data_IF_981200945493
#
_entry.id   IF_981200945493
#
_cell.length_a   1.000
_cell.length_b   1.000
_cell.length_c   1.000
_cell.angle_alpha   90.00
_cell.angle_beta   90.00
_cell.angle_gamma   90.00
#
_symmetry.space_group_name_H-M   'P 1'
#
loop_
_entity.id
_entity.type
_entity.pdbx_description
1 polymer ?
#
# COMPACT_ATOMS: atom_id res chain seq x y z
N UNK A 1 30.27 75.37 9.28
CA UNK A 1 31.29 74.40 9.28
C UNK A 1 30.39 73.13 9.48
N UNK A 2 30.58 72.01 8.24
CA UNK A 2 30.98 70.54 8.18
C UNK A 2 30.89 69.92 8.93
N UNK A 3 30.59 68.68 9.12
CA UNK A 3 30.79 67.14 9.57
C UNK A 3 29.81 66.08 9.50
N UNK A 4 29.80 65.88 8.15
CA UNK A 4 29.62 64.87 8.17
C UNK A 4 30.02 63.16 8.73
N UNK A 5 29.08 62.10 9.34
CA UNK A 5 29.48 61.20 9.51
C UNK A 5 28.16 60.06 9.26
N UNK A 6 27.69 59.56 8.26
CA UNK A 6 27.11 58.80 8.09
C UNK A 6 27.49 57.22 8.78
N UNK A 7 26.45 56.58 9.01
CA UNK A 7 27.56 55.19 8.83
C UNK A 7 26.07 53.93 9.33
N UNK A 8 25.71 53.69 7.67
CA UNK A 8 24.85 52.76 7.04
C UNK A 8 24.62 51.32 8.39
N UNK A 9 24.04 51.09 9.05
CA UNK A 9 23.34 50.17 9.93
C UNK A 9 22.42 49.42 8.85
N UNK A 10 22.33 48.98 7.70
CA UNK A 10 21.70 47.82 7.17
C UNK A 10 22.82 46.70 6.90
N UNK A 11 23.04 45.73 7.68
CA UNK A 11 24.07 44.63 8.29
C UNK A 11 22.84 43.42 7.37
N UNK A 12 23.25 43.38 6.13
CA UNK A 12 23.21 41.75 5.68
C UNK A 12 22.09 40.69 6.51
N UNK A 13 20.90 40.53 5.32
CA UNK A 13 20.12 39.47 5.28
C UNK A 13 20.64 38.28 4.83
N UNK A 14 21.36 36.89 5.50
CA UNK A 14 21.74 36.13 4.52
C UNK A 14 21.59 35.64 2.91
N UNK A 15 22.72 35.60 2.59
CA UNK A 15 22.69 35.11 0.80
C UNK A 15 23.22 33.80 1.09
N UNK A 16 22.92 33.09 2.11
CA UNK A 16 22.93 31.63 2.24
C UNK A 16 21.70 31.01 2.56
N UNK A 17 20.42 31.32 2.39
CA UNK A 17 19.06 31.01 1.75
C UNK A 17 18.58 30.47 0.96
N UNK A 18 18.76 31.93 0.05
CA UNK A 18 18.62 31.41 -1.66
C UNK A 18 19.76 30.80 -2.47
N UNK A 19 20.86 30.49 -1.87
CA UNK A 19 22.02 29.68 -2.75
C UNK A 19 21.31 28.13 -2.34
N UNK A 20 21.00 28.11 -1.16
CA UNK A 20 20.33 26.59 -0.73
C UNK A 20 19.11 26.05 -1.88
N UNK A 21 18.00 27.19 -1.98
CA UNK A 21 17.03 26.88 -2.49
C UNK A 21 17.19 27.38 -3.96
N UNK A 22 18.29 27.15 -4.54
CA UNK A 22 18.96 27.55 -6.03
C UNK A 22 19.39 25.99 -6.24
N UNK A 23 20.27 25.53 -5.36
CA UNK A 23 20.79 24.13 -5.54
C UNK A 23 20.23 23.11 -5.52
N UNK A 24 18.82 23.06 -4.46
CA UNK A 24 17.69 22.27 -4.62
C UNK A 24 16.78 22.18 -5.80
N UNK A 25 16.56 23.29 -6.29
CA UNK A 25 15.94 23.54 -7.88
C UNK A 25 16.68 22.94 -8.92
N UNK A 26 18.13 23.13 -8.76
CA UNK A 26 18.94 22.65 -9.96
C UNK A 26 19.54 21.05 -9.67
N UNK A 27 19.01 20.75 -8.30
CA UNK A 27 18.99 19.18 -7.94
C UNK A 27 17.63 18.46 -8.78
N UNK A 28 16.48 19.45 -8.49
CA UNK A 28 15.24 19.17 -8.94
C UNK A 28 15.28 18.52 -10.74
N UNK A 29 15.65 19.69 -11.22
CA UNK A 29 15.61 19.62 -12.30
C UNK A 29 16.71 18.77 -13.34
N UNK A 30 17.73 18.14 -12.55
CA UNK A 30 18.41 17.20 -12.47
C UNK A 30 17.90 15.99 -12.21
N UNK A 31 17.02 15.95 -11.67
CA UNK A 31 16.38 14.56 -11.51
C UNK A 31 15.28 14.59 -12.46
N UNK A 32 14.37 15.27 -12.55
CA UNK A 32 13.67 15.63 -14.14
C UNK A 32 13.92 15.22 -15.23
N UNK A 33 15.37 15.70 -15.72
CA UNK A 33 15.97 15.38 -16.80
C UNK A 33 16.02 13.91 -16.69
N UNK A 34 17.02 13.15 -15.96
CA UNK A 34 17.34 11.84 -15.58
C UNK A 34 16.02 10.79 -16.01
N UNK A 35 14.54 11.24 -15.09
CA UNK A 35 13.43 10.45 -15.23
C UNK A 35 13.09 10.86 -17.14
N UNK A 36 13.69 11.68 -17.32
CA UNK A 36 13.34 12.38 -19.27
C UNK A 36 13.86 10.82 -19.63
N UNK A 37 15.08 11.29 -19.40
CA UNK A 37 15.84 10.21 -20.19
C UNK A 37 15.70 8.69 -19.77
N UNK A 38 15.40 8.56 -18.53
CA UNK A 38 15.09 6.82 -18.61
C UNK A 38 13.97 6.60 -19.36
N UNK A 39 12.98 7.45 -19.35
CA UNK A 39 11.55 7.41 -19.90
C UNK A 39 12.17 6.72 -21.48
N UNK A 40 12.68 8.22 -22.50
CA UNK A 40 12.96 7.75 -23.47
C UNK A 40 13.71 6.85 -23.88
N UNK A 41 14.68 6.16 -22.95
CA UNK A 41 15.39 4.48 -23.00
C UNK A 41 14.33 3.64 -22.94
N UNK A 42 13.54 3.70 -21.89
CA UNK A 42 12.12 2.73 -21.92
C UNK A 42 11.43 2.50 -23.25
N UNK A 43 10.65 3.85 -23.62
CA UNK A 43 10.30 3.79 -24.82
C UNK A 43 11.18 3.47 -26.17
N UNK A 44 12.43 3.69 -26.31
CA UNK A 44 13.05 3.22 -27.00
C UNK A 44 13.63 1.39 -27.19
N UNK A 45 13.64 0.94 -25.91
CA UNK A 45 13.60 -0.44 -25.70
C UNK A 45 12.54 -0.71 -25.67
N UNK A 46 11.52 -0.54 -25.46
CA UNK A 46 10.16 -1.31 -25.64
C UNK A 46 9.99 -0.92 -27.45
N UNK A 47 11.18 -0.58 -28.28
CA UNK A 47 10.29 -0.23 -29.54
C UNK A 47 10.88 -1.64 -30.59
N UNK A 48 11.80 -2.28 -29.93
CA UNK A 48 12.32 -3.73 -30.32
C UNK A 48 11.88 -5.32 -30.04
N UNK A 49 11.08 -5.01 -29.23
CA UNK A 49 10.53 -6.59 -28.91
C UNK A 49 9.21 -6.48 -30.02
N UNK A 50 8.95 -6.10 -31.55
CA UNK A 50 7.44 -6.17 -32.12
C UNK A 50 8.36 -7.59 -32.94
N UNK A 51 7.37 -8.61 -32.77
CA UNK A 51 7.36 -9.54 -32.90
C UNK A 51 7.68 -10.01 -35.08
N UNK A 52 8.12 -11.22 -35.06
CA UNK A 52 8.84 -11.65 -36.20
C UNK A 52 8.18 -13.15 -35.77
N UNK A 53 7.08 -13.19 -36.23
CA UNK A 53 6.58 -14.92 -35.80
C UNK A 53 7.27 -15.37 -37.35
N UNK A 54 8.08 -17.23 -37.17
CA UNK A 54 8.19 -17.37 -38.15
C UNK A 54 7.34 -18.22 -38.69
N UNK A 55 6.85 -18.56 -40.18
CA UNK A 55 5.84 -19.18 -40.28
C UNK A 55 5.68 -20.19 -39.86
N UNK A 56 4.75 -20.83 -39.64
CA UNK A 56 4.79 -22.65 -38.96
C UNK A 56 4.82 -23.14 -39.92
N UNK A 57 5.54 -24.00 -39.99
CA UNK A 57 6.14 -25.29 -40.94
C UNK A 57 4.44 -25.65 -40.83
N UNK A 58 4.52 -25.95 -42.20
CA UNK A 58 2.92 -26.67 -43.04
C UNK A 58 2.86 -28.33 -42.74
N UNK A 59 1.25 -28.50 -42.44
CA UNK A 59 1.47 -29.95 -41.81
C UNK A 59 1.45 -30.83 -42.45
N UNK A 60 2.55 -31.55 -42.36
CA UNK A 60 2.51 -32.48 -43.45
C UNK A 60 1.31 -34.15 -43.53
N UNK A 61 0.69 -33.69 -43.76
CA UNK A 61 -0.79 -34.94 -44.04
C UNK A 61 -0.14 -36.02 -44.13
N UNK A 62 0.18 -36.91 -43.11
CA UNK A 62 0.56 -38.43 -43.01
C UNK A 62 -0.80 -39.32 -43.01
N UNK A 63 -1.26 -39.36 -44.22
CA UNK A 63 -2.32 -40.15 -44.30
C UNK A 63 -1.89 -41.77 -43.33
N UNK A 64 -2.93 -41.23 -42.32
CA UNK A 64 -3.42 -42.36 -41.69
C UNK A 64 -3.07 -42.32 -40.43
N UNK A 65 -3.07 -41.18 -39.45
CA UNK A 65 -2.92 -41.07 -38.14
C UNK A 65 -4.13 -40.30 -37.41
N UNK A 66 -5.25 -40.99 -36.62
CA UNK A 66 -6.08 -41.20 -35.86
C UNK A 66 -6.40 -39.89 -35.13
N UNK A 67 -7.16 -39.05 -35.28
CA UNK A 67 -7.65 -38.57 -34.52
C UNK A 67 -7.45 -38.71 -33.20
N UNK A 68 -6.84 -38.15 -32.07
CA UNK A 68 -7.53 -38.72 -30.14
C UNK A 68 -8.18 -37.50 -29.96
N UNK A 69 -9.32 -37.46 -29.54
CA UNK A 69 -10.45 -36.37 -29.15
C UNK A 69 -9.84 -36.74 -27.44
N UNK A 70 -8.61 -36.31 -27.24
CA UNK A 70 -8.17 -35.84 -25.89
C UNK A 70 -7.71 -34.18 -25.43
N UNK A 71 -8.27 -33.20 -27.13
CA UNK A 71 -7.66 -31.57 -26.21
C UNK A 71 -8.94 -31.10 -24.97
N UNK A 72 -8.55 -31.18 -24.05
CA UNK A 72 -9.68 -30.44 -23.21
C UNK A 72 -8.44 -29.28 -23.00
N UNK A 73 -8.39 -28.60 -24.21
CA UNK A 73 -8.31 -27.20 -24.51
C UNK A 73 -9.82 -26.36 -24.52
N UNK A 74 -9.68 -26.07 -23.44
CA UNK A 74 -10.75 -25.17 -22.90
C UNK A 74 -10.03 -23.81 -23.61
N UNK A 75 -10.09 -23.08 -24.17
CA UNK A 75 -9.75 -21.60 -23.99
C UNK A 75 -9.69 -20.90 -22.70
N UNK A 76 -8.48 -20.72 -22.44
CA UNK A 76 -8.70 -19.64 -21.75
C UNK A 76 -8.94 -18.58 -21.30
N UNK A 77 -10.18 -18.40 -20.51
CA UNK A 77 -11.04 -17.21 -20.40
C UNK A 77 -10.45 -15.98 -20.16
N UNK A 78 -10.50 -15.01 -20.87
CA UNK A 78 -9.28 -14.31 -20.96
C UNK A 78 -10.42 -13.51 -19.35
N UNK A 79 -9.54 -13.32 -18.23
CA UNK A 79 -9.58 -12.57 -17.24
C UNK A 79 -9.93 -10.56 -17.44
N UNK A 80 -10.68 -10.61 -16.60
CA UNK A 80 -11.08 -8.82 -16.88
C UNK A 80 -10.73 -8.05 -15.61
N UNK A 81 -11.04 -7.29 -15.74
CA UNK A 81 -11.33 -6.03 -14.43
C UNK A 81 -11.91 -6.28 -13.50
N UNK A 82 -13.69 -7.01 -13.93
CA UNK A 82 -14.56 -7.58 -13.01
C UNK A 82 -13.79 -8.44 -12.32
N UNK A 83 -12.99 -9.48 -12.91
CA UNK A 83 -12.73 -10.58 -11.74
C UNK A 83 -11.15 -10.33 -11.12
N UNK A 84 -10.42 -9.11 -11.78
CA UNK A 84 -9.39 -8.91 -10.77
C UNK A 84 -10.25 -7.99 -9.38
N UNK A 85 -11.20 -6.94 -9.60
CA UNK A 85 -11.73 -6.56 -8.50
C UNK A 85 -12.24 -7.89 -7.41
N UNK A 86 -13.06 -8.34 -8.19
CA UNK A 86 -13.22 -9.58 -7.21
C UNK A 86 -12.33 -10.53 -6.43
N UNK A 87 -11.56 -10.36 -7.10
CA UNK A 87 -10.28 -11.64 -6.40
C UNK A 87 -9.54 -10.57 -5.33
N UNK A 88 -9.97 -9.04 -5.55
CA UNK A 88 -9.00 -8.26 -4.68
C UNK A 88 -9.97 -7.97 -3.30
N UNK A 89 -11.10 -7.91 -3.72
CA UNK A 89 -12.24 -7.52 -2.89
C UNK A 89 -12.12 -9.52 -1.63
N UNK A 90 -12.23 -10.37 -1.99
CA UNK A 90 -11.69 -11.44 -1.30
C UNK A 90 -10.65 -11.66 -0.90
N UNK A 91 -9.22 -11.02 -1.14
CA UNK A 91 -8.40 -11.08 -0.78
C UNK A 91 -8.26 -10.06 0.89
N UNK A 92 -8.93 -8.54 0.52
CA UNK A 92 -8.96 -8.17 1.49
C UNK A 92 -10.17 -8.09 2.38
N UNK A 93 -11.19 -9.10 2.24
CA UNK A 93 -12.32 -9.34 3.37
C UNK A 93 -11.28 -10.49 3.97
N UNK A 94 -10.63 -11.70 3.42
CA UNK A 94 -9.66 -12.15 4.18
C UNK A 94 -9.14 -11.24 5.01
N UNK A 95 -8.19 -10.38 5.14
CA UNK A 95 -7.22 -9.74 5.66
C UNK A 95 -7.58 -9.13 6.69
N UNK A 96 -8.72 -8.34 6.43
CA UNK A 96 -9.25 -7.48 7.51
C UNK A 96 -9.78 -8.92 8.63
N UNK A 97 -10.37 -9.94 8.70
CA UNK A 97 -10.77 -11.32 9.42
C UNK A 97 -9.53 -11.62 10.06
N UNK A 98 -8.48 -11.50 9.33
CA UNK A 98 -7.25 -11.94 10.27
C UNK A 98 -6.42 -10.90 11.05
N UNK A 99 -6.45 -9.78 10.34
CA UNK A 99 -6.68 -8.50 11.22
C UNK A 99 -7.30 -8.39 12.16
N UNK A 100 -8.90 -8.27 12.34
CA UNK A 100 -9.32 -8.18 13.60
C UNK A 100 -9.19 -9.00 14.68
N UNK A 101 -8.72 -10.22 14.27
CA UNK A 101 -8.22 -11.73 15.20
C UNK A 101 -6.66 -11.43 15.93
N UNK A 102 -6.09 -10.80 15.31
CA UNK A 102 -4.62 -10.22 15.26
C UNK A 102 -4.69 -9.61 16.93
N UNK A 103 -5.47 -8.27 16.24
CA UNK A 103 -5.87 -7.03 17.37
C UNK A 103 -5.63 -7.10 18.61
N UNK A 104 -6.30 -7.89 19.22
CA UNK A 104 -6.20 -8.35 20.82
C UNK A 104 -5.27 -8.97 21.13
N UNK A 105 -4.14 -9.87 20.50
CA UNK A 105 -2.88 -10.20 20.45
C UNK A 105 -1.79 -9.08 21.10
N UNK A 106 -1.87 -8.21 19.79
CA UNK A 106 -1.10 -6.52 19.82
C UNK A 106 -1.39 -5.81 21.14
N UNK A 107 -3.24 -5.81 21.17
CA UNK A 107 -3.35 -4.29 22.66
C UNK A 107 -2.56 -5.13 23.79
N UNK A 108 -2.85 -6.80 23.93
CA UNK A 108 -2.17 -7.24 25.02
C UNK A 108 -0.73 -7.24 24.91
N UNK A 109 0.06 -6.99 23.98
CA UNK A 109 1.36 -7.20 23.92
C UNK A 109 2.33 -5.54 24.31
N UNK A 110 1.56 -4.31 23.72
CA UNK A 110 1.57 -2.69 24.28
C UNK A 110 2.02 -2.78 25.98
N UNK A 111 2.82 -1.52 25.65
CA UNK A 111 2.88 -2.01 27.18
C UNK A 111 2.17 0.03 27.38
N UNK A 112 2.51 0.75 26.44
CA UNK A 112 1.84 2.22 26.35
C UNK A 112 0.23 1.80 26.80
N UNK A 113 -0.40 1.87 27.37
CA UNK A 113 -1.69 2.61 27.46
C UNK A 113 -2.42 2.93 26.18
N UNK A 114 -2.19 4.02 25.77
CA UNK A 114 -2.12 4.71 24.62
C UNK A 114 -2.33 4.02 23.42
N UNK A 115 -1.01 2.61 22.95
CA UNK A 115 -1.12 2.10 21.71
C UNK A 115 -1.58 0.81 22.12
N UNK A 116 -2.03 0.52 23.46
CA UNK A 116 -3.60 -0.39 24.02
C UNK A 116 -5.01 -0.18 23.38
N UNK A 117 -5.13 1.30 23.69
CA UNK A 117 -6.51 2.21 22.99
C UNK A 117 -5.88 2.03 21.89
N UNK A 118 -5.04 2.22 21.76
CA UNK A 118 -5.25 2.08 19.35
C UNK A 118 -5.72 1.38 18.95
N UNK A 119 -5.09 -0.01 19.38
CA UNK A 119 -5.21 -1.21 18.69
C UNK A 119 -6.52 -1.79 19.03
N UNK A 120 -6.98 -1.34 20.09
CA UNK A 120 -8.53 -1.66 20.83
C UNK A 120 -9.63 -0.73 19.87
N UNK A 121 -9.30 0.56 19.63
CA UNK A 121 -10.14 1.69 18.74
C UNK A 121 -10.10 0.71 17.16
N UNK A 122 -8.62 0.25 17.00
CA UNK A 122 -8.36 -0.04 15.32
C UNK A 122 -9.67 -1.36 15.00
N UNK A 123 -9.71 -2.21 16.56
CA UNK A 123 -10.22 -3.31 16.24
C UNK A 123 -11.81 -2.99 15.76
N UNK A 124 -12.40 -1.94 16.69
CA UNK A 124 -13.89 -1.99 16.43
C UNK A 124 -14.12 -1.04 15.08
N UNK A 125 -13.08 -0.59 14.67
CA UNK A 125 -13.26 -0.35 13.11
C UNK A 125 -13.37 -1.30 12.07
N UNK A 126 -12.45 -2.49 12.25
CA UNK A 126 -12.03 -3.64 11.34
C UNK A 126 -13.42 -4.41 11.64
N UNK A 127 -14.13 -4.20 12.75
CA UNK A 127 -15.66 -4.89 12.95
C UNK A 127 -16.33 -4.60 12.00
N UNK A 128 -16.58 -3.32 11.96
CA UNK A 128 -17.18 -2.54 10.50
C UNK A 128 -16.67 -2.11 9.38
N UNK A 129 -14.95 -2.51 9.05
CA UNK A 129 -14.89 -1.98 7.88
C UNK A 129 -15.37 -3.94 7.14
N UNK A 130 -15.40 -5.36 7.74
CA UNK A 130 -15.75 -6.40 7.70
C UNK A 130 -17.21 -6.48 7.01
N UNK A 131 -17.85 -5.55 8.09
CA UNK A 131 -19.62 -5.19 7.37
C UNK A 131 -19.26 -4.97 6.22
N UNK A 132 -18.94 -3.79 6.13
CA UNK A 132 -19.02 -2.37 4.69
C UNK A 132 -18.36 -3.31 3.64
N UNK A 133 -17.37 -4.64 3.44
CA UNK A 133 -17.47 -5.58 2.77
C UNK A 133 -17.79 -6.32 2.63
N UNK A 134 -19.05 -6.72 3.46
CA UNK A 134 -20.00 -7.69 2.97
C UNK A 134 -21.14 -6.75 2.39
N UNK A 135 -21.62 -5.41 2.81
CA UNK A 135 -22.31 -4.72 1.89
C UNK A 135 -22.02 -4.77 0.48
N UNK A 136 -20.58 -4.80 0.19
CA UNK A 136 -19.74 -4.75 -1.32
C UNK A 136 -20.39 -5.85 -1.96
N UNK A 137 -20.15 -7.22 -1.21
CA UNK A 137 -20.88 -8.56 -1.75
C UNK A 137 -21.87 -8.76 -1.89
N UNK A 138 -22.91 -7.91 -1.51
CA UNK A 138 -24.09 -7.95 -1.78
C UNK A 138 -24.62 -6.86 -2.76
N UNK A 139 -23.96 -6.05 -3.08
CA UNK A 139 -23.96 -5.39 -4.30
C UNK A 139 -23.36 -6.14 -5.51
N UNK A 140 -22.71 -7.02 -5.42
CA UNK A 140 -21.99 -7.78 -6.32
C UNK A 140 -23.26 -8.94 -6.46
N UNK A 141 -23.89 -9.86 -5.94
CA UNK A 141 -25.41 -10.30 -5.78
C UNK A 141 -24.37 -11.83 -5.35
N UNK A 142 -23.37 -11.56 -5.03
CA UNK A 142 -22.08 -12.50 -4.67
C UNK A 142 -22.30 -13.25 -2.80
N UNK A 143 -22.09 -14.01 -2.23
CA UNK A 143 -21.50 -14.52 -1.12
C UNK A 143 -20.54 -13.91 -0.33
N UNK A 144 -20.26 -13.16 0.61
CA UNK A 144 -18.97 -12.59 0.91
C UNK A 144 -18.38 -14.09 1.70
N UNK A 145 -16.83 -14.59 0.58
CA UNK A 145 -15.86 -15.36 0.91
C UNK A 145 -14.66 -14.54 0.77
N UNK A 146 -13.55 -14.73 1.89
CA UNK A 146 -12.31 -14.23 2.04
C UNK A 146 -11.80 -15.55 0.69
N UNK A 147 -10.98 -15.28 0.16
CA UNK A 147 -9.67 -15.53 -0.12
C UNK A 147 -8.26 -15.91 0.68
N UNK A 148 -7.28 -16.76 1.05
CA UNK A 148 -6.20 -16.75 1.77
C UNK A 148 -5.34 -15.92 0.86
N UNK A 149 -4.62 -14.71 1.62
CA UNK A 149 -3.98 -14.01 1.11
C UNK A 149 -2.95 -13.80 2.06
N UNK A 150 -1.61 -14.72 1.29
CA UNK A 150 -0.12 -15.14 1.93
C UNK A 150 0.46 -13.51 2.43
N UNK A 151 0.06 -12.32 1.64
CA UNK A 151 0.89 -11.11 2.25
C UNK A 151 0.27 -10.40 3.70
N UNK A 152 -0.93 -10.74 3.47
CA UNK A 152 -1.21 -10.27 5.14
C UNK A 152 -0.95 -11.66 5.87
N UNK A 153 -1.07 -12.76 6.01
CA UNK A 153 -0.31 -13.69 6.77
C UNK A 153 1.03 -13.38 7.35
N UNK A 154 1.77 -13.06 6.23
CA UNK A 154 3.34 -12.73 6.41
C UNK A 154 2.88 -11.66 6.64
N UNK A 155 2.84 -10.03 7.36
CA UNK A 155 3.06 -9.24 8.07
C UNK A 155 2.48 -9.67 9.31
N UNK A 156 1.08 -10.02 9.41
CA UNK A 156 0.81 -10.52 10.87
C UNK A 156 1.57 -11.61 11.73
N UNK A 157 2.53 -12.32 10.92
CA UNK A 157 3.69 -13.19 11.04
C UNK A 157 4.76 -11.78 12.02
N UNK A 158 4.90 -11.37 11.16
CA UNK A 158 5.97 -10.26 11.52
C UNK A 158 6.24 -9.56 12.63
N UNK A 159 4.73 -8.99 12.61
CA UNK A 159 4.02 -8.93 13.96
C UNK A 159 4.31 -9.28 15.53
N UNK A 160 3.86 -10.86 15.16
CA UNK A 160 3.75 -11.57 16.08
C UNK A 160 5.44 -12.29 16.36
N UNK A 161 6.69 -12.16 15.60
CA UNK A 161 7.71 -12.45 15.89
C UNK A 161 8.19 -10.95 16.66
N UNK A 162 7.54 -9.91 16.34
CA UNK A 162 8.43 -8.79 17.28
C UNK A 162 7.50 -8.88 18.69
N UNK A 163 6.20 -9.03 18.92
CA UNK A 163 5.67 -9.68 20.12
C UNK A 163 6.49 -11.13 20.77
N UNK A 164 7.06 -11.77 20.28
CA UNK A 164 8.03 -12.59 20.93
C UNK A 164 9.18 -12.10 21.15
N UNK A 165 9.95 -11.64 20.30
CA UNK A 165 11.42 -11.07 20.97
C UNK A 165 11.36 -9.55 21.53
N UNK A 166 10.70 -8.72 21.59
CA UNK A 166 10.39 -7.95 21.98
C UNK A 166 9.85 -6.89 23.33
N UNK A 167 9.21 -8.07 23.26
CA UNK A 167 7.46 -7.63 24.59
C UNK A 167 8.28 -7.60 26.06
N UNK A 168 8.13 -6.56 26.29
CA UNK A 168 8.65 -5.86 28.05
C UNK A 168 9.80 -5.43 27.89
N UNK A 169 10.55 -5.33 26.68
CA UNK A 169 11.80 -4.43 26.13
C UNK A 169 11.29 -2.88 25.97
N UNK A 170 11.69 -1.57 25.80
CA UNK A 170 11.82 -0.12 25.92
C UNK A 170 11.84 -0.42 24.29
N UNK A 171 11.99 -0.96 23.44
CA UNK A 171 11.67 -1.01 21.94
C UNK A 171 10.66 -2.02 21.14
N UNK A 172 9.68 -2.50 22.48
CA UNK A 172 8.31 -3.33 22.39
C UNK A 172 7.21 -2.34 21.43
N UNK A 173 7.31 -1.82 22.16
CA UNK A 173 5.74 -0.84 21.59
C UNK A 173 6.68 0.07 20.00
N UNK A 174 7.53 0.09 19.73
CA UNK A 174 8.00 0.77 18.54
C UNK A 174 8.07 -0.23 17.66
N UNK A 175 8.58 -1.85 17.90
CA UNK A 175 7.97 -2.48 16.96
C UNK A 175 6.50 -2.96 16.49
N UNK A 176 5.78 -2.51 17.87
CA UNK A 176 4.02 -3.49 17.62
C UNK A 176 3.97 -1.82 16.53
N UNK A 177 4.34 -1.09 17.03
CA UNK A 177 3.79 0.44 16.10
C UNK A 177 4.14 -0.01 14.68
N UNK A 178 5.45 0.03 14.18
CA UNK A 178 5.62 -0.59 13.16
C UNK A 178 5.01 -1.66 12.11
N UNK A 179 5.13 -2.76 13.31
CA UNK A 179 4.05 -3.71 12.39
C UNK A 179 2.88 -3.47 12.07
N UNK A 180 1.80 -2.75 12.82
CA UNK A 180 1.13 -2.31 12.85
C UNK A 180 0.59 -1.23 11.77
N UNK A 181 1.63 -0.52 11.49
CA UNK A 181 1.81 0.78 10.01
C UNK A 181 2.01 -0.32 8.79
N UNK A 182 2.30 -1.33 8.82
CA UNK A 182 2.45 -2.41 7.94
C UNK A 182 1.40 -2.77 7.24
N UNK A 183 0.49 -3.62 8.22
CA UNK A 183 -0.59 -3.85 8.02
C UNK A 183 -1.46 -2.37 7.81
N UNK A 184 -1.54 -0.95 7.98
CA UNK A 184 -2.15 -0.38 7.60
C UNK A 184 -1.69 0.13 6.23
N UNK A 185 -0.53 0.29 6.00
CA UNK A 185 -0.33 0.57 4.57
C UNK A 185 -0.60 -0.26 3.35
N UNK A 186 -1.07 -1.99 3.84
CA UNK A 186 -0.83 -2.81 3.04
C UNK A 186 -2.78 -2.64 3.01
N UNK A 187 -3.62 -2.34 3.72
CA UNK A 187 -4.84 -2.23 3.63
C UNK A 187 -5.48 -0.69 2.67
N UNK A 188 -4.72 0.58 3.19
CA UNK A 188 -4.74 1.92 2.06
C UNK A 188 -4.13 1.33 0.29
N UNK A 189 -3.18 0.70 0.83
CA UNK A 189 -3.30 0.23 -1.22
C UNK A 189 -4.29 -0.36 -1.58
N UNK A 190 -4.80 -1.62 -0.95
CA UNK A 190 -5.82 -2.17 -1.45
C UNK A 190 -6.90 -1.93 -1.84
N UNK A 191 -7.61 -0.92 -0.45
CA UNK A 191 -8.75 0.01 -0.36
C UNK A 191 -8.71 1.26 -1.72
N UNK A 192 -7.56 1.94 -1.68
CA UNK A 192 -7.29 3.20 -2.57
C UNK A 192 -7.46 2.31 -4.21
N UNK A 193 -7.08 0.96 -4.73
CA UNK A 193 -7.18 0.67 -5.64
C UNK A 193 -8.76 -0.04 -5.85
N UNK A 194 -8.99 -0.66 -5.13
CA UNK A 194 -10.88 -1.24 -5.04
C UNK A 194 -11.65 0.10 -4.95
N UNK A 195 -11.35 1.23 -4.40
CA UNK A 195 -12.47 2.62 -4.83
C UNK A 195 -12.21 2.95 -6.62
N UNK A 196 -10.88 2.92 -6.80
CA UNK A 196 -10.67 3.42 -8.15
C UNK A 196 -11.33 2.74 -8.99
N UNK A 197 -11.47 1.32 -8.95
CA UNK A 197 -11.86 0.51 -9.91
C UNK A 197 -13.37 0.31 -9.94
N UNK A 198 -13.66 1.01 -8.60
CA UNK A 198 -15.15 0.65 -8.15
C UNK A 198 -15.91 1.87 -9.25
N UNK A 199 -15.41 3.22 -8.83
CA UNK A 199 -15.17 4.23 -9.89
C UNK A 199 -15.22 4.40 -11.21
N UNK A 200 -14.68 3.38 -12.07
CA UNK A 200 -14.21 3.16 -13.18
C UNK A 200 -15.57 2.15 -13.54
N UNK A 201 -15.99 1.13 -12.96
CA UNK A 201 -16.77 -0.01 -13.31
C UNK A 201 -18.37 0.67 -13.01
N UNK A 202 -18.56 1.90 -12.50
CA UNK A 202 -19.82 2.52 -12.29
C UNK A 202 -20.43 2.27 -11.30
N UNK A 203 -19.88 1.66 -9.89
CA UNK A 203 -20.57 0.92 -8.72
C UNK A 203 -20.05 2.04 -7.58
N UNK A 204 -20.77 3.79 -7.51
CA UNK A 204 -20.84 4.75 -6.69
C UNK A 204 -20.78 4.07 -5.03
N UNK A 205 -21.88 3.32 -5.21
CA UNK A 205 -22.34 2.40 -3.71
C UNK A 205 -21.09 1.52 -2.91
N UNK A 206 -20.64 1.37 -3.83
CA UNK A 206 -18.97 0.18 -3.22
C UNK A 206 -17.86 1.30 -2.85
N UNK A 207 -17.84 2.18 -4.43
CA UNK A 207 -16.72 3.22 -4.31
C UNK A 207 -17.17 4.08 -3.08
N UNK A 208 -18.04 4.79 -2.30
CA UNK A 208 -18.51 5.09 -1.33
C UNK A 208 -17.69 4.25 -0.12
N UNK A 209 -18.52 3.37 0.21
CA UNK A 209 -17.85 2.32 1.04
C UNK A 209 -16.05 1.95 0.91
N UNK A 210 -15.94 1.64 0.09
CA UNK A 210 -14.11 1.93 0.51
C UNK A 210 -13.81 2.87 0.67
N UNK A 211 -14.03 4.18 0.16
CA UNK A 211 -13.26 6.03 0.59
C UNK A 211 -13.83 6.02 1.98
N UNK A 212 -15.08 5.15 2.47
CA UNK A 212 -14.91 5.33 4.10
C UNK A 212 -14.24 4.87 4.99
N UNK A 213 -13.25 3.52 4.52
CA UNK A 213 -12.56 2.22 4.98
C UNK A 213 -11.59 3.08 5.04
N UNK A 214 -10.98 3.72 3.73
CA UNK A 214 -9.13 4.57 3.28
C UNK A 214 -9.27 5.24 4.28
N UNK A 215 -10.35 6.20 4.26
CA UNK A 215 -9.87 7.30 5.21
C UNK A 215 -9.96 7.00 6.61
N UNK A 216 -10.80 5.88 7.14
CA UNK A 216 -10.28 5.40 8.13
C UNK A 216 -8.61 4.66 8.67
N UNK A 217 -8.21 4.45 7.71
CA UNK A 217 -6.89 3.58 7.52
C UNK A 217 -5.63 4.97 7.49
N UNK A 218 -5.76 5.39 6.36
CA UNK A 218 -5.32 6.76 6.69
C UNK A 218 -5.08 7.67 8.04
N UNK A 219 -6.20 7.44 8.60
CA UNK A 219 -6.03 7.98 10.35
C UNK A 219 -5.39 7.54 11.32
N UNK A 220 -6.00 6.02 11.40
CA UNK A 220 -5.22 5.28 11.92
C UNK A 220 -3.58 4.95 11.69
N UNK A 221 -3.02 4.87 10.81
CA UNK A 221 -1.36 4.91 9.96
C UNK A 221 -1.08 6.77 10.85
N UNK A 222 -1.33 7.67 10.68
CA UNK A 222 -1.24 9.02 11.04
C UNK A 222 -1.04 8.94 12.86
N UNK A 223 -2.64 8.53 13.27
CA UNK A 223 -2.47 7.96 15.01
C UNK A 223 -1.13 7.18 15.69
N UNK A 224 -0.46 6.20 14.97
CA UNK A 224 0.53 5.23 15.06
C UNK A 224 1.44 6.13 14.74
N UNK A 225 2.06 6.41 13.33
CA UNK A 225 2.88 7.75 13.51
C UNK A 225 3.07 8.08 14.56
N UNK A 226 2.25 9.62 14.97
CA UNK A 226 2.09 10.07 16.13
C UNK A 226 2.66 9.58 17.61
N UNK A 227 1.82 8.25 17.74
CA UNK A 227 2.32 7.55 19.20
C UNK A 227 4.20 7.27 19.04
N UNK A 228 4.36 6.78 17.79
CA UNK A 228 5.73 6.25 17.15
C UNK A 228 6.63 7.35 17.97
N UNK A 229 6.27 9.18 17.19
CA UNK A 229 6.98 9.84 17.22
C UNK A 229 7.22 10.53 18.76
N UNK A 230 5.88 10.09 19.65
CA UNK A 230 5.68 11.08 20.49
C UNK A 230 6.42 10.19 22.14
N UNK A 231 6.40 8.91 21.77
CA UNK A 231 7.70 8.20 23.15
C UNK A 231 7.77 7.08 22.87
N UNK A 232 7.40 6.16 21.61
CA UNK A 232 7.95 4.37 21.58
C UNK A 232 9.49 4.44 20.95
N UNK A 233 9.65 5.57 19.58
CA UNK A 233 10.70 5.96 19.37
C UNK A 233 12.14 6.03 20.33
N UNK A 234 11.79 7.16 21.09
CA UNK A 234 12.56 7.84 22.35
C UNK A 234 13.07 6.83 23.24
N UNK A 235 12.09 6.03 23.56
CA UNK A 235 12.26 4.86 25.04
C UNK A 235 13.01 3.86 23.87
N UNK A 236 12.55 3.13 22.82
CA UNK A 236 13.42 2.36 22.23
C UNK A 236 14.64 2.91 22.19
N UNK A 237 15.25 4.32 21.25
CA UNK A 237 16.51 4.29 21.44
C UNK A 237 17.40 4.63 22.42
N UNK A 238 16.23 4.81 23.71
CA UNK A 238 17.03 5.39 25.19
C UNK A 238 17.85 3.74 25.54
N UNK A 239 17.10 2.88 24.88
CA UNK A 239 17.10 1.51 25.68
C UNK A 239 18.89 1.19 25.56
#
# INVERSE_FOLDING_TARGET
MKGLLGLNLLGRCDDGLSDGFEQLLRAAAREAQREATLRRLLEAGWSQSGTASEPEPTPVVVPGQYLNPRSNDMPNKEKGLDDLFYDTLRDIYYAERKILKALPKMARGASSPELKAAFDKHRDQTEGHVERLQQVFDLLGKRAQGKTCPAIDGIIEEGEEILEEFKGTAAGDAGLISAAQAVEHYEITRYGTLRRWAEIMKMPDAAKLFAATLAEEETTDKDLTTLADSKANREALAA
#
